data_IF_237532580990
#
_entry.id   IF_237532580990
#
_cell.length_a   1.000
_cell.length_b   1.000
_cell.length_c   1.000
_cell.angle_alpha   90.00
_cell.angle_beta   90.00
_cell.angle_gamma   90.00
#
_symmetry.space_group_name_H-M   'P 1'
#
loop_
_entity.id
_entity.type
_entity.pdbx_description
1 polymer ?
#
# COMPACT_ATOMS: atom_id res chain seq x y z
N UNK A 1 12.34 -29.12 11.50
CA UNK A 1 12.38 -28.20 10.68
C UNK A 1 11.23 -28.16 9.63
N UNK A 2 10.08 -26.49 10.33
CA UNK A 2 8.57 -27.02 9.43
C UNK A 2 9.35 -26.14 7.84
N UNK A 3 8.51 -26.97 6.35
CA UNK A 3 8.74 -26.53 5.44
C UNK A 3 7.50 -25.18 5.47
N UNK A 4 7.62 -24.56 5.90
CA UNK A 4 6.36 -24.08 5.90
C UNK A 4 6.70 -22.32 5.90
N UNK A 5 7.82 -21.93 5.42
CA UNK A 5 8.89 -20.39 5.64
C UNK A 5 9.12 -20.00 4.25
N UNK A 6 9.06 -20.74 3.11
CA UNK A 6 9.71 -20.53 1.87
C UNK A 6 9.04 -20.69 0.67
N UNK A 7 7.87 -20.53 0.76
CA UNK A 7 6.36 -19.87 -0.30
C UNK A 7 6.78 -18.75 -0.63
N UNK A 8 7.66 -18.52 -2.01
CA UNK A 8 7.37 -16.96 -2.15
C UNK A 8 6.18 -16.47 -2.75
N UNK A 9 5.29 -16.87 -2.95
CA UNK A 9 3.57 -16.54 -3.01
C UNK A 9 2.65 -16.38 -1.78
N UNK A 10 1.82 -15.57 -2.01
CA UNK A 10 0.90 -15.71 -0.64
C UNK A 10 0.00 -16.70 -1.13
N UNK A 11 -0.63 -16.87 -0.03
CA UNK A 11 -1.05 -18.20 0.42
C UNK A 11 -3.22 -18.25 -0.30
N UNK A 12 -3.30 -18.71 -0.84
CA UNK A 12 -4.44 -18.68 -1.27
C UNK A 12 -5.69 -18.50 -0.19
N UNK A 13 -6.53 -17.34 -0.46
CA UNK A 13 -7.50 -16.73 0.46
C UNK A 13 -6.86 -15.40 0.90
N UNK A 14 -5.65 -14.92 0.80
CA UNK A 14 -5.04 -13.69 1.47
C UNK A 14 -5.59 -12.39 1.12
N UNK A 15 -5.98 -11.58 1.19
CA UNK A 15 -6.87 -10.33 0.93
C UNK A 15 -5.21 -9.27 0.25
N UNK A 16 -6.13 -9.19 -1.06
CA UNK A 16 -5.40 -8.48 -1.77
C UNK A 16 -4.85 -7.03 -1.79
N UNK A 17 -3.82 -6.32 -1.27
CA UNK A 17 -3.26 -5.25 -0.51
C UNK A 17 -4.54 -3.86 -1.26
N UNK A 18 -4.63 -4.55 -3.06
CA UNK A 18 -4.83 -3.29 -4.14
C UNK A 18 -6.18 -3.45 -4.07
N UNK A 19 -7.05 -4.45 -4.67
CA UNK A 19 -7.94 -4.43 -4.47
C UNK A 19 -9.74 -4.71 -3.71
N UNK A 20 -8.76 -5.28 -2.27
CA UNK A 20 -9.02 -5.69 -1.11
C UNK A 20 -10.00 -7.45 -1.39
N UNK A 21 -10.08 -7.60 -2.62
CA UNK A 21 -10.48 -9.48 -2.79
C UNK A 21 -9.09 -10.64 -2.09
N UNK A 22 -9.85 -11.58 -2.22
CA UNK A 22 -9.12 -13.05 -2.02
C UNK A 22 -8.08 -13.47 -3.40
N UNK A 23 -6.71 -13.43 -2.95
CA UNK A 23 -5.97 -14.19 -3.54
C UNK A 23 -6.13 -15.37 -4.36
N UNK A 24 -6.46 -16.49 -5.15
CA UNK A 24 -6.76 -17.44 -5.94
C UNK A 24 -5.56 -18.08 -5.38
N UNK A 25 -5.78 -19.81 -5.59
CA UNK A 25 -4.52 -20.78 -5.36
C UNK A 25 -3.43 -20.03 -6.50
N UNK A 26 -3.90 -20.02 -7.69
CA UNK A 26 -2.75 -20.10 -8.65
C UNK A 26 -2.41 -18.42 -9.22
N UNK A 27 -2.36 -17.78 -8.04
CA UNK A 27 -2.24 -15.99 -8.25
C UNK A 27 -1.57 -15.29 -7.12
N UNK A 28 -0.83 -14.28 -7.44
CA UNK A 28 -0.48 -13.70 -6.58
C UNK A 28 1.20 -12.85 -6.54
N UNK A 29 1.50 -12.39 -5.48
CA UNK A 29 3.34 -12.13 -5.33
C UNK A 29 2.96 -11.31 -4.40
N UNK A 30 4.34 -10.60 -3.61
CA UNK A 30 4.48 -9.99 -2.20
C UNK A 30 5.09 -8.78 -3.04
N UNK A 31 4.70 -7.96 -2.82
CA UNK A 31 5.45 -6.29 -3.12
C UNK A 31 6.88 -6.30 -2.78
N UNK A 32 7.50 -5.64 -3.67
CA UNK A 32 8.87 -5.16 -3.01
C UNK A 32 8.88 -4.17 -2.27
N UNK A 33 8.04 -3.36 -2.56
CA UNK A 33 8.05 -1.96 -1.83
C UNK A 33 7.17 -1.87 -0.72
N UNK A 34 6.06 -2.66 -0.02
CA UNK A 34 5.20 -2.21 0.92
C UNK A 34 5.40 -4.07 1.36
N UNK A 35 6.08 -5.04 1.07
CA UNK A 35 5.89 -5.90 1.57
C UNK A 35 4.61 -7.30 1.51
N UNK A 36 3.61 -6.10 1.02
CA UNK A 36 1.60 -6.83 0.96
C UNK A 36 1.68 -7.85 -0.11
N UNK A 37 1.02 -8.35 0.07
CA UNK A 37 0.41 -9.36 -1.15
C UNK A 37 -0.57 -9.05 -2.12
N UNK A 38 -0.51 -9.30 -3.05
CA UNK A 38 -1.14 -8.30 -4.22
C UNK A 38 -1.54 -9.59 -5.68
N UNK A 39 -2.82 -9.38 -6.52
CA UNK A 39 -2.88 -10.14 -7.57
C UNK A 39 -2.04 -10.14 -8.79
N UNK A 40 -1.44 -11.45 -9.14
CA UNK A 40 -0.47 -11.36 -9.83
C UNK A 40 -0.85 -12.91 -10.59
N UNK A 41 -1.03 -12.32 -12.42
CA UNK A 41 -0.92 -13.44 -12.96
C UNK A 41 0.32 -14.25 -13.29
N UNK A 42 0.77 -15.22 -13.10
CA UNK A 42 1.66 -16.14 -13.38
C UNK A 42 1.82 -16.54 -14.47
N UNK A 43 0.82 -16.37 -15.56
CA UNK A 43 0.54 -17.21 -16.43
C UNK A 43 -0.22 -16.19 -17.96
N UNK A 44 0.65 -16.06 -18.76
CA UNK A 44 0.54 -15.26 -19.98
C UNK A 44 -0.93 -15.11 -20.62
N UNK A 45 -1.34 -16.58 -20.53
CA UNK A 45 -2.30 -16.89 -21.18
C UNK A 45 -3.85 -17.43 -20.08
N UNK A 46 -3.50 -17.09 -18.86
CA UNK A 46 -4.56 -17.50 -18.01
C UNK A 46 -6.01 -16.38 -17.63
N UNK A 47 -7.24 -16.09 -17.58
CA UNK A 47 -8.01 -15.21 -17.08
C UNK A 47 -7.24 -14.69 -16.29
N UNK A 48 -6.81 -14.37 -15.66
CA UNK A 48 -6.13 -13.61 -14.23
C UNK A 48 -6.57 -12.15 -14.18
N UNK A 49 -6.21 -11.30 -12.92
CA UNK A 49 -6.62 -10.09 -12.48
C UNK A 49 -4.63 -9.94 -12.18
N UNK A 50 -4.37 -9.24 -12.42
CA UNK A 50 -3.38 -8.25 -12.50
C UNK A 50 -4.07 -7.00 -11.65
N UNK A 51 -3.33 -7.00 -9.70
CA UNK A 51 -3.05 -5.72 -9.33
C UNK A 51 -2.07 -5.40 -9.26
N UNK A 52 -0.73 -5.13 -10.07
CA UNK A 52 0.43 -5.37 -9.80
C UNK A 52 1.04 -5.20 -11.11
N UNK A 53 2.55 -4.73 -11.01
CA UNK A 53 3.49 -5.26 -12.37
C UNK A 53 4.95 -6.32 -11.60
N UNK A 54 5.13 -6.65 -13.07
CA UNK A 54 6.85 -7.26 -12.68
C UNK A 54 7.59 -6.45 -14.05
N UNK A 55 8.72 -6.30 -13.67
CA UNK A 55 9.63 -6.19 -14.90
C UNK A 55 10.56 -6.70 -14.41
N UNK A 56 12.01 -6.83 -15.84
CA UNK A 56 13.14 -7.05 -15.22
C UNK A 56 13.83 -5.81 -14.62
N UNK A 57 14.38 -6.13 -13.99
CA UNK A 57 15.44 -4.54 -13.85
C UNK A 57 16.70 -4.85 -13.61
N UNK A 58 17.58 -3.93 -14.55
CA UNK A 58 19.23 -3.90 -14.88
C UNK A 58 19.86 -3.73 -13.79
N UNK A 59 19.81 -3.35 -12.95
CA UNK A 59 20.34 -2.87 -11.30
C UNK A 59 20.13 -3.97 -10.64
N UNK A 60 18.80 -4.74 -10.26
CA UNK A 60 19.19 -5.75 -9.25
C UNK A 60 19.37 -6.95 -9.86
N UNK A 61 19.51 -7.40 -11.38
CA UNK A 61 19.70 -8.20 -11.84
C UNK A 61 19.16 -9.24 -12.12
N UNK A 62 17.69 -8.98 -11.94
CA UNK A 62 16.63 -9.80 -11.64
C UNK A 62 15.16 -9.21 -12.26
N UNK A 63 14.12 -10.23 -11.73
CA UNK A 63 12.56 -9.87 -11.54
C UNK A 63 12.36 -8.86 -10.79
N UNK A 64 11.02 -7.81 -10.39
CA UNK A 64 11.11 -7.13 -9.43
C UNK A 64 9.66 -7.25 -9.04
N UNK A 65 9.22 -6.98 -8.41
CA UNK A 65 7.56 -7.10 -8.11
C UNK A 65 7.42 -5.84 -7.24
N UNK A 66 6.05 -5.34 -7.93
CA UNK A 66 5.06 -3.91 -7.41
C UNK A 66 3.99 -3.87 -7.41
N UNK A 67 3.24 -3.70 -6.36
CA UNK A 67 1.95 -3.73 -6.43
C UNK A 67 1.28 -2.22 -7.38
N UNK A 68 0.34 -2.00 -7.44
CA UNK A 68 -0.41 -0.74 -8.10
C UNK A 68 -0.62 0.12 -7.10
N UNK A 69 -0.88 -0.19 -5.78
CA UNK A 69 -0.75 0.73 -4.90
C UNK A 69 0.51 1.48 -4.63
N UNK A 70 1.79 0.75 -4.63
CA UNK A 70 3.23 1.74 -4.44
C UNK A 70 3.35 1.85 -5.88
N UNK A 71 3.16 1.67 -6.92
CA UNK A 71 3.58 2.35 -8.34
C UNK A 71 2.59 2.96 -8.86
N UNK A 72 1.64 3.29 -8.59
CA UNK A 72 0.44 4.33 -8.89
C UNK A 72 1.21 5.40 -8.03
N UNK A 73 1.73 6.13 -7.95
CA UNK A 73 1.35 7.52 -6.96
C UNK A 73 -0.73 7.86 -6.98
N UNK A 74 -1.35 7.81 -5.72
CA UNK A 74 -2.02 8.00 -6.10
C UNK A 74 -2.35 9.14 -6.61
N UNK A 75 -3.72 9.11 -7.73
CA UNK A 75 -3.42 10.78 -9.14
C UNK A 75 -4.16 11.52 -8.11
N UNK A 76 -3.64 11.97 -7.03
CA UNK A 76 -3.54 13.54 -6.69
C UNK A 76 -2.62 14.13 -7.66
N UNK A 77 -2.56 15.37 -8.12
CA UNK A 77 -1.57 16.45 -8.34
C UNK A 77 -0.68 16.55 -6.81
N UNK A 78 0.90 16.53 -7.05
CA UNK A 78 1.71 16.53 -5.88
C UNK A 78 1.34 17.91 -4.71
N UNK A 79 0.51 18.73 -5.18
CA UNK A 79 -0.20 19.31 -4.33
C UNK A 79 -1.06 18.94 -3.16
N UNK A 80 -1.53 17.72 -3.73
CA UNK A 80 -2.84 17.05 -2.77
C UNK A 80 -1.96 16.16 -1.50
N UNK A 81 -0.74 16.18 -1.70
CA UNK A 81 0.57 15.17 -0.94
C UNK A 81 0.71 16.01 0.19
N UNK A 82 0.24 16.13 1.40
CA UNK A 82 0.88 16.90 2.68
C UNK A 82 1.58 16.34 4.14
N UNK A 83 2.64 16.92 4.23
CA UNK A 83 3.37 16.59 5.12
C UNK A 83 3.02 15.74 6.65
N UNK A 84 3.26 16.04 7.57
CA UNK A 84 2.74 15.58 9.07
C UNK A 84 2.25 17.12 9.76
N UNK A 85 2.72 18.10 9.57
CA UNK A 85 2.57 19.18 10.05
C UNK A 85 1.13 19.60 9.15
N UNK A 86 1.42 19.99 7.91
CA UNK A 86 0.48 20.48 7.09
C UNK A 86 -1.56 19.68 7.17
N UNK A 87 -0.74 18.18 7.42
CA UNK A 87 -1.55 17.37 8.07
C UNK A 87 -2.69 17.75 9.14
N UNK A 88 -1.22 17.91 10.45
CA UNK A 88 -2.64 18.11 11.53
C UNK A 88 -3.27 19.31 11.56
N UNK A 89 -2.61 20.62 10.80
CA UNK A 89 -3.38 21.64 10.96
C UNK A 89 -4.62 21.63 10.09
N UNK A 90 -4.68 20.73 8.62
CA UNK A 90 -5.97 20.42 8.32
C UNK A 90 -7.03 19.35 9.33
N UNK A 91 -6.27 18.55 9.93
CA UNK A 91 -7.53 17.90 10.77
C UNK A 91 -7.59 18.19 12.09
N UNK A 92 -7.40 19.74 12.52
CA UNK A 92 -7.05 20.48 13.27
C UNK A 92 -6.86 19.42 14.89
N UNK A 93 -5.85 19.01 14.65
CA UNK A 93 -5.44 18.04 16.01
C UNK A 93 -3.75 18.20 15.93
N UNK A 94 -3.69 18.02 17.34
CA UNK A 94 -1.71 17.80 17.14
C UNK A 94 -1.29 16.71 16.26
N UNK A 95 0.14 16.97 15.64
CA UNK A 95 0.40 16.20 15.04
C UNK A 95 0.96 14.40 15.55
N UNK A 96 0.98 14.45 17.35
CA UNK A 96 1.07 13.24 17.54
C UNK A 96 0.09 12.33 17.38
N UNK A 97 -1.60 12.74 17.61
CA UNK A 97 -2.40 12.69 17.19
C UNK A 97 -2.41 11.72 15.87
N UNK A 98 -2.40 12.63 15.07
CA UNK A 98 -2.53 12.25 13.30
C UNK A 98 -1.41 11.10 13.09
N UNK A 99 -0.25 11.17 13.71
CA UNK A 99 0.93 10.20 13.80
C UNK A 99 0.45 8.46 14.53
N UNK A 100 -0.23 8.95 15.65
CA UNK A 100 -0.57 7.70 16.00
C UNK A 100 -2.28 6.70 15.26
N UNK A 101 -2.84 7.84 14.76
CA UNK A 101 -3.87 6.99 14.08
C UNK A 101 -3.44 6.17 12.24
N UNK A 102 -1.75 6.87 12.33
CA UNK A 102 -1.81 6.95 10.69
C UNK A 102 -0.83 5.25 11.23
N UNK A 103 0.01 4.93 11.93
CA UNK A 103 0.60 3.96 12.89
C UNK A 103 -0.35 2.69 13.10
N UNK A 104 -1.10 3.09 13.40
CA UNK A 104 -2.65 2.19 13.97
C UNK A 104 -3.38 1.62 12.76
N UNK A 105 -3.22 2.35 11.80
CA UNK A 105 -3.50 1.89 10.17
C UNK A 105 -5.24 3.06 9.98
N UNK A 106 -5.28 3.60 11.32
CA UNK A 106 -6.50 3.97 11.04
C UNK A 106 -6.55 5.18 9.89
N UNK A 107 -5.55 5.80 9.06
CA UNK A 107 -5.23 6.68 8.49
C UNK A 107 -4.02 6.48 7.24
N UNK A 108 -4.51 6.42 5.87
CA UNK A 108 -3.44 5.90 4.72
C UNK A 108 -2.63 6.93 4.77
N UNK A 109 -1.36 6.34 4.88
CA UNK A 109 0.10 7.10 4.49
C UNK A 109 1.14 6.76 3.98
N UNK A 110 2.17 7.53 3.84
CA UNK A 110 3.91 6.74 3.13
C UNK A 110 4.53 7.37 4.13
N UNK A 111 5.45 6.64 4.18
CA UNK A 111 6.95 7.36 4.20
C UNK A 111 7.74 7.52 4.07
N UNK A 112 8.71 7.81 3.98
CA UNK A 112 9.98 8.94 3.30
C UNK A 112 10.83 7.40 3.56
N UNK A 113 12.35 7.88 3.24
CA UNK A 113 13.59 7.11 3.64
C UNK A 113 14.07 7.93 4.81
N UNK A 114 13.53 9.32 4.61
CA UNK A 114 13.96 10.35 6.07
C UNK A 114 13.41 9.86 7.20
N UNK A 115 11.88 8.96 6.92
CA UNK A 115 10.54 8.47 8.44
C UNK A 115 9.59 9.39 8.28
N UNK A 116 10.00 10.69 7.18
CA UNK A 116 8.42 11.94 6.94
C UNK A 116 7.00 10.79 6.98
N UNK A 117 6.66 11.25 7.51
CA UNK A 117 5.23 11.02 7.12
C UNK A 117 4.60 11.41 5.82
N UNK A 118 4.05 11.23 5.37
CA UNK A 118 3.04 11.77 3.99
C UNK A 118 1.80 11.32 4.23
N UNK A 119 0.47 11.98 3.60
CA UNK A 119 -0.99 11.67 3.58
C UNK A 119 -1.27 12.61 2.19
N UNK A 120 -2.19 12.05 1.93
CA UNK A 120 -3.45 12.99 0.86
C UNK A 120 -4.38 13.78 1.70
N UNK A 121 -4.29 14.81 1.22
CA UNK A 121 -5.50 15.95 2.17
C UNK A 121 -7.02 14.81 2.14
N UNK A 122 -7.37 14.38 0.96
CA UNK A 122 -8.74 14.23 0.76
C UNK A 122 -8.55 12.69 1.70
N UNK A 123 -8.14 12.54 2.56
CA UNK A 123 -8.00 11.23 3.50
C UNK A 123 -7.46 11.49 5.15
N UNK A 124 -6.84 12.71 5.31
CA UNK A 124 -6.53 13.91 6.03
C UNK A 124 -8.18 14.05 6.56
N UNK A 125 -9.08 14.64 5.63
CA UNK A 125 -9.92 15.93 5.88
C UNK A 125 -11.41 14.59 6.15
N UNK A 126 -11.27 13.29 5.39
CA UNK A 126 -12.49 12.40 5.58
C UNK A 126 -12.15 11.76 6.83
N UNK A 127 -10.74 11.56 7.44
CA UNK A 127 -10.37 10.81 8.84
C UNK A 127 -10.91 11.68 10.22
N UNK A 128 -10.96 13.24 9.57
CA UNK A 128 -10.81 13.96 10.66
C UNK A 128 -11.98 14.37 11.01
N UNK A 129 -13.44 13.95 9.99
CA UNK A 129 -14.98 13.89 9.84
C UNK A 129 -15.54 12.82 10.65
N UNK A 130 -14.68 12.00 10.71
CA UNK A 130 -15.07 10.40 11.29
C UNK A 130 -15.17 11.20 12.52
N UNK A 131 -14.03 12.06 13.50
CA UNK A 131 -13.89 11.87 14.65
C UNK A 131 -14.74 12.62 15.26
N UNK A 132 -15.62 13.72 14.39
CA UNK A 132 -16.48 15.05 15.00
C UNK A 132 -17.82 14.52 14.66
N UNK A 133 -17.93 13.08 13.92
CA UNK A 133 -19.24 12.61 14.13
C UNK A 133 -19.80 12.56 15.34
N UNK A 134 -21.02 12.47 15.81
CA UNK A 134 -21.31 12.40 16.65
C UNK A 134 -21.77 10.44 17.16
#
# INVERSE_FOLDING_TARGET
>A
MDDAHLTPFPRAGTRCVVCGEDIPEEGGAYCEGCGEPFHLNQKASAEGRDCGRVWISDEHLGLVFGCERCLTPAGGALEDVVDLAEAALLAQVEAAVLQAAALAGELAHRRTSGGAFLFLRRDVVSWAARRTAP
#
